data_IF_380672040985
#
_entry.id   IF_380672040985
#
_cell.length_a   1.000
_cell.length_b   1.000
_cell.length_c   1.000
_cell.angle_alpha   90.00
_cell.angle_beta   90.00
_cell.angle_gamma   90.00
#
_symmetry.space_group_name_H-M   'P 1'
#
loop_
_entity.id
_entity.type
_entity.pdbx_description
1 polymer ?
#
# COMPACT_ATOMS: atom_id res chain seq x y z
N UNK A 1 -6.92 7.32 12.04
CA UNK A 1 -6.74 8.92 11.49
C UNK A 1 -5.98 9.18 10.70
N UNK A 2 -6.47 10.12 9.90
CA UNK A 2 -5.99 10.78 9.11
C UNK A 2 -5.95 12.54 8.80
N UNK A 3 -4.76 12.86 8.34
CA UNK A 3 -4.07 13.92 8.56
C UNK A 3 -3.73 14.62 6.93
N UNK A 4 -4.43 15.94 6.98
CA UNK A 4 -4.25 16.26 5.86
C UNK A 4 -3.47 17.69 5.89
N UNK A 5 -3.54 18.50 4.59
CA UNK A 5 -3.44 19.89 4.34
C UNK A 5 -4.59 20.78 4.77
N UNK A 6 -4.23 21.63 5.46
CA UNK A 6 -5.00 23.05 6.00
C UNK A 6 -5.78 23.45 4.76
N UNK A 7 -5.40 23.48 3.68
CA UNK A 7 -5.88 23.89 1.99
C UNK A 7 -7.20 22.97 1.68
N UNK A 8 -6.68 21.60 1.89
CA UNK A 8 -7.89 20.93 1.19
C UNK A 8 -8.99 20.64 2.25
N UNK A 9 -8.78 21.13 3.98
CA UNK A 9 -9.69 21.57 4.62
C UNK A 9 -10.79 22.32 4.42
N UNK A 10 -10.25 23.30 3.84
CA UNK A 10 -10.89 24.19 3.35
C UNK A 10 -11.98 24.43 2.01
N UNK A 11 -11.77 23.45 1.41
CA UNK A 11 -12.50 23.20 0.20
C UNK A 11 -13.62 22.51 0.53
N UNK A 12 -14.61 23.15 0.34
CA UNK A 12 -16.46 23.16 0.29
C UNK A 12 -16.69 21.67 -0.02
N UNK A 13 -16.75 21.31 -1.50
CA UNK A 13 -16.60 20.50 -2.38
C UNK A 13 -15.45 19.59 -3.00
N UNK A 14 -15.11 18.46 -2.28
CA UNK A 14 -13.82 17.76 -2.01
C UNK A 14 -14.36 16.83 -3.44
N UNK A 15 -15.21 16.88 -3.69
CA UNK A 15 -15.68 15.43 -5.11
C UNK A 15 -14.59 15.12 -5.88
N UNK A 16 -14.04 16.23 -6.32
CA UNK A 16 -13.39 16.71 -7.80
C UNK A 16 -11.51 16.53 -7.20
N UNK A 17 -11.69 16.84 -6.02
CA UNK A 17 -9.98 17.17 -6.00
C UNK A 17 -9.34 16.48 -4.76
N UNK A 18 -8.16 16.29 -4.61
CA UNK A 18 -7.43 15.62 -3.24
C UNK A 18 -6.81 16.57 -2.97
N UNK A 19 -6.20 15.93 -1.33
CA UNK A 19 -5.13 17.13 -0.50
C UNK A 19 -4.05 16.45 -1.10
N UNK A 20 -3.23 17.80 -0.77
CA UNK A 20 -1.52 17.78 -1.43
C UNK A 20 -0.95 16.69 -0.70
N UNK A 21 -1.23 16.61 0.50
CA UNK A 21 -0.54 15.40 1.42
C UNK A 21 -1.87 15.17 2.32
N UNK A 22 -1.60 13.43 2.17
CA UNK A 22 -2.35 12.95 3.23
C UNK A 22 -1.63 11.91 4.21
N UNK A 23 -1.82 11.77 5.50
CA UNK A 23 -1.25 10.18 5.97
C UNK A 23 -2.90 9.33 6.69
N UNK A 24 -3.15 8.67 6.11
CA UNK A 24 -3.81 7.74 6.33
C UNK A 24 -3.37 6.58 7.42
N UNK A 25 -3.65 6.19 8.87
CA UNK A 25 -3.52 4.95 9.24
C UNK A 25 -4.48 4.00 8.90
N UNK A 26 -4.40 2.91 9.03
CA UNK A 26 -4.90 1.51 9.33
C UNK A 26 -4.67 0.49 9.98
N UNK A 27 -5.62 0.14 10.45
CA UNK A 27 -5.24 -1.14 11.54
C UNK A 27 -6.20 -2.37 11.14
N UNK A 28 -4.95 -3.45 11.09
CA UNK A 28 -4.73 -4.82 11.20
C UNK A 28 -5.19 -5.69 11.89
N UNK A 29 -6.29 -6.10 12.58
CA UNK A 29 -6.20 -7.14 13.29
C UNK A 29 -5.34 -8.37 13.22
N UNK A 30 -5.01 -8.72 14.24
CA UNK A 30 -4.74 -10.47 14.20
C UNK A 30 -4.91 -11.04 13.70
N UNK A 31 -4.22 -12.40 13.01
CA UNK A 31 -4.53 -13.40 12.27
C UNK A 31 -3.54 -14.51 12.83
N UNK A 32 -4.30 -15.46 13.15
CA UNK A 32 -4.52 -16.53 14.23
C UNK A 32 -2.79 -15.89 14.61
N UNK A 33 -1.96 -16.88 14.49
CA UNK A 33 -0.34 -16.59 15.37
C UNK A 33 0.25 -15.31 15.11
N UNK A 34 -0.47 -14.32 13.94
CA UNK A 34 0.26 -12.99 13.64
C UNK A 34 -0.76 -11.88 14.69
N UNK A 35 0.66 -11.26 14.77
CA UNK A 35 0.25 -9.83 15.49
C UNK A 35 -0.45 -8.94 14.68
N UNK A 36 -1.47 -8.27 15.23
CA UNK A 36 -1.95 -6.72 14.90
C UNK A 36 -0.82 -6.25 13.95
N UNK A 37 -1.65 -5.31 13.23
CA UNK A 37 -0.38 -3.97 12.18
C UNK A 37 -0.67 -3.09 12.05
N UNK A 38 0.15 -2.03 12.23
CA UNK A 38 -0.46 -0.67 11.73
C UNK A 38 0.11 -0.65 10.58
N UNK A 39 -0.41 0.05 9.83
CA UNK A 39 0.05 0.92 8.54
C UNK A 39 -0.65 2.24 8.28
N UNK A 40 1.07 2.95 7.75
CA UNK A 40 0.80 4.58 7.56
C UNK A 40 0.90 4.58 6.53
N UNK A 41 0.15 5.37 5.55
CA UNK A 41 0.05 5.64 4.44
C UNK A 41 0.18 7.05 4.42
N UNK A 42 1.62 7.33 3.98
CA UNK A 42 1.88 8.72 3.76
C UNK A 42 1.92 9.18 2.23
N UNK A 43 1.11 10.23 1.82
CA UNK A 43 0.59 10.64 0.06
C UNK A 43 1.53 11.84 -0.01
N UNK A 44 2.55 12.02 -1.21
CA UNK A 44 3.25 13.26 -0.86
C UNK A 44 4.21 13.82 0.08
N UNK A 45 4.11 15.23 0.16
CA UNK A 45 5.28 15.73 0.85
C UNK A 45 5.54 15.13 2.82
N UNK A 46 4.22 14.57 3.01
CA UNK A 46 4.16 14.09 4.35
C UNK A 46 5.09 12.82 4.56
N UNK A 47 6.20 13.26 5.42
CA UNK A 47 7.54 12.16 5.25
C UNK A 47 6.93 11.06 6.29
N UNK A 48 7.31 9.76 6.71
CA UNK A 48 7.33 9.32 7.97
C UNK A 48 8.27 9.82 8.88
N UNK A 49 8.44 9.33 10.15
CA UNK A 49 9.01 9.73 11.12
C UNK A 49 10.19 8.58 10.76
N UNK A 50 11.98 8.95 11.02
CA UNK A 50 12.40 7.78 10.89
C UNK A 50 12.94 6.52 12.04
N UNK A 51 12.80 5.62 11.60
CA UNK A 51 12.47 4.50 12.50
C UNK A 51 13.61 4.38 13.51
N UNK A 52 13.67 3.78 14.84
CA UNK A 52 14.87 3.76 15.94
C UNK A 52 15.68 3.16 15.47
N UNK A 53 15.85 2.19 14.20
CA UNK A 53 16.61 1.23 13.29
C UNK A 53 17.34 2.23 12.42
N UNK A 54 17.15 3.87 11.77
CA UNK A 54 17.48 3.91 10.75
C UNK A 54 18.55 5.20 11.31
N UNK A 55 19.41 5.20 11.30
CA UNK A 55 20.99 5.82 11.23
C UNK A 55 20.33 7.07 10.48
N UNK A 56 20.79 8.65 11.02
CA UNK A 56 20.26 9.72 10.64
C UNK A 56 21.17 10.03 9.15
N UNK A 57 22.52 9.68 9.03
CA UNK A 57 23.33 8.86 8.12
C UNK A 57 22.91 7.92 7.43
N UNK A 58 22.58 8.01 7.03
CA UNK A 58 21.69 6.67 6.48
C UNK A 58 20.57 7.66 5.70
N UNK A 59 20.88 8.41 4.94
CA UNK A 59 20.22 9.33 3.55
C UNK A 59 19.04 8.35 3.21
N UNK A 60 17.68 8.43 3.46
CA UNK A 60 16.48 7.70 2.97
C UNK A 60 16.27 8.40 1.58
N UNK A 61 16.51 7.59 0.67
CA UNK A 61 16.34 8.33 -0.31
C UNK A 61 14.89 8.05 -0.96
N UNK A 62 14.17 9.06 -0.72
CA UNK A 62 12.60 9.07 -1.07
C UNK A 62 12.78 9.93 -2.64
N UNK A 63 11.96 9.01 -3.24
CA UNK A 63 11.10 8.37 -4.57
C UNK A 63 10.12 7.60 -4.29
N UNK A 64 10.09 6.59 -3.77
CA UNK A 64 8.86 5.88 -3.39
C UNK A 64 9.41 4.86 -2.76
N UNK A 65 7.87 3.84 -1.62
CA UNK A 65 8.92 2.72 -1.22
C UNK A 65 7.98 3.08 0.20
N UNK A 66 8.86 2.17 1.13
CA UNK A 66 7.90 2.19 2.69
C UNK A 66 9.19 1.41 3.47
N UNK A 67 8.83 1.27 4.75
CA UNK A 67 9.61 0.36 5.48
C UNK A 67 8.82 -0.16 6.72
N UNK A 68 9.05 -1.63 6.88
CA UNK A 68 7.66 -2.38 7.72
C UNK A 68 8.96 -2.73 9.40
N UNK A 69 8.59 -2.54 10.33
CA UNK A 69 9.57 -2.13 11.41
C UNK A 69 8.47 -3.40 12.41
N UNK A 70 9.66 -3.84 12.86
CA UNK A 70 9.63 -5.09 13.83
C UNK A 70 9.95 -4.78 15.40
N UNK A 71 9.77 -5.66 15.97
CA UNK A 71 10.38 -5.60 17.64
C UNK A 71 11.83 -5.78 17.30
N UNK A 72 12.74 -6.03 16.91
CA UNK A 72 14.12 -6.89 16.38
C UNK A 72 14.68 -6.01 15.46
N UNK A 73 13.87 -5.49 14.21
CA UNK A 73 14.87 -4.83 13.22
C UNK A 73 13.28 -3.90 12.45
N UNK A 74 14.17 -3.36 11.25
CA UNK A 74 13.16 -3.34 10.27
C UNK A 74 13.44 -3.51 8.94
N UNK A 75 12.64 -3.91 7.87
CA UNK A 75 12.94 -4.10 6.54
C UNK A 75 12.38 -2.62 5.45
N UNK A 76 13.19 -1.94 5.18
CA UNK A 76 13.23 -0.97 3.65
C UNK A 76 12.70 -1.63 2.71
N UNK A 77 11.73 -1.11 2.10
CA UNK A 77 11.74 -1.44 0.35
C UNK A 77 10.85 -0.39 -0.89
N UNK A 78 11.34 -0.82 -1.78
CA UNK A 78 10.53 0.00 -3.02
C UNK A 78 12.00 0.66 -3.75
N UNK A 79 11.27 1.51 -4.11
CA UNK A 79 12.55 2.25 -5.60
C UNK A 79 13.66 2.34 -4.57
N UNK A 80 13.86 2.45 -3.80
CA UNK A 80 14.83 3.03 -2.71
C UNK A 80 16.03 1.62 -3.40
N UNK A 81 15.97 1.03 -4.03
CA UNK A 81 16.89 -0.33 -3.81
C UNK A 81 16.99 -0.62 -5.05
N UNK A 82 16.23 0.51 -5.95
CA UNK A 82 15.63 -0.32 -7.30
C UNK A 82 17.48 0.08 -8.32
N UNK A 83 18.12 1.32 -8.04
CA UNK A 83 19.29 1.71 -8.43
C UNK A 83 20.43 1.18 -9.09
N UNK A 84 20.18 -0.31 -8.59
CA UNK A 84 21.70 -1.68 -9.25
C UNK A 84 20.78 -2.22 -10.25
N UNK A 85 22.11 -2.39 -11.77
CA UNK A 85 21.59 -3.13 -12.85
C UNK A 85 21.54 -4.54 -12.40
N UNK A 86 22.28 -5.05 -11.76
CA UNK A 86 21.73 -6.76 -11.75
C UNK A 86 20.60 -7.51 -11.28
N UNK A 87 19.61 -6.91 -11.06
CA UNK A 87 18.69 -7.96 -10.99
C UNK A 87 18.08 -8.35 -10.12
N UNK A 88 18.94 -8.10 -8.56
CA UNK A 88 18.71 -8.83 -7.34
C UNK A 88 19.26 -7.83 -6.50
N UNK A 89 17.71 -6.78 -6.52
CA UNK A 89 17.50 -6.28 -5.21
C UNK A 89 17.58 -7.10 -3.98
N UNK A 90 18.31 -7.53 -2.86
CA UNK A 90 18.49 -8.05 -1.56
C UNK A 90 18.06 -7.13 -0.85
N UNK A 91 16.31 -7.08 -0.28
CA UNK A 91 16.36 -6.79 1.06
C UNK A 91 17.23 -6.40 1.65
N UNK A 92 17.47 -5.51 2.63
CA UNK A 92 18.69 -5.19 3.22
C UNK A 92 17.54 -5.26 4.91
N UNK A 93 17.96 -5.40 5.72
CA UNK A 93 17.60 -5.65 7.17
C UNK A 93 18.46 -4.41 8.28
N UNK A 94 17.09 -3.73 8.92
CA UNK A 94 18.37 -2.61 9.82
C UNK A 94 17.81 -3.31 11.23
N UNK A 95 18.77 -2.83 11.92
CA UNK A 95 20.07 -2.59 11.80
C UNK A 95 20.99 -3.36 10.93
N UNK A 96 21.97 -2.96 10.58
CA UNK A 96 22.90 -3.41 9.54
C UNK A 96 23.91 -4.97 9.87
N UNK A 97 24.10 -4.16 11.52
CA UNK A 97 24.85 -6.03 12.23
C UNK A 97 23.53 -7.25 12.04
N UNK A 98 22.65 -6.53 11.80
CA UNK A 98 21.14 -8.61 12.07
C UNK A 98 21.25 -8.49 10.42
N UNK A 99 21.49 -7.82 9.20
CA UNK A 99 21.97 -7.84 7.89
C UNK A 99 22.78 -9.15 7.67
N UNK A 100 23.86 -8.46 8.20
CA UNK A 100 25.20 -9.88 7.86
C UNK A 100 25.05 -11.40 8.60
N UNK A 101 24.43 -11.31 9.50
CA UNK A 101 24.15 -12.48 10.41
C UNK A 101 22.64 -13.10 10.19
N UNK A 102 21.58 -12.53 9.40
CA UNK A 102 20.35 -12.97 8.93
C UNK A 102 21.06 -13.81 7.69
N UNK A 103 20.43 -15.65 7.76
CA UNK A 103 20.51 -16.77 6.54
C UNK A 103 19.15 -16.18 5.98
N UNK A 104 18.99 -15.73 5.10
CA UNK A 104 17.93 -15.42 3.96
C UNK A 104 17.49 -16.73 3.62
N UNK A 105 15.93 -16.74 3.56
CA UNK A 105 15.54 -18.06 3.27
C UNK A 105 15.69 -18.64 1.34
N UNK A 106 15.44 -19.48 1.22
CA UNK A 106 15.23 -19.78 -0.23
C UNK A 106 14.26 -19.29 -1.07
N UNK A 107 14.79 -18.79 -2.33
CA UNK A 107 13.79 -18.17 -3.03
C UNK A 107 12.61 -19.08 -3.71
N UNK A 108 11.24 -19.02 -3.14
CA UNK A 108 10.42 -19.17 -3.59
C UNK A 108 8.85 -19.14 -4.52
N UNK A 109 9.04 -17.92 -4.86
CA UNK A 109 8.56 -16.79 -5.86
C UNK A 109 9.08 -16.87 -7.20
N UNK A 110 8.90 -17.66 -8.23
CA UNK A 110 9.43 -17.61 -9.78
C UNK A 110 9.99 -15.91 -9.81
N UNK A 111 11.03 -15.68 -10.72
CA UNK A 111 11.07 -14.49 -11.42
C UNK A 111 10.65 -14.17 -12.29
N UNK A 112 10.02 -13.49 -13.27
CA UNK A 112 9.23 -13.07 -14.46
C UNK A 112 10.39 -12.96 -15.19
N UNK A 113 10.55 -13.34 -16.31
CA UNK A 113 11.90 -13.39 -17.54
C UNK A 113 12.00 -12.30 -18.18
N UNK A 114 10.43 -11.84 -18.28
CA UNK A 114 10.28 -10.40 -19.53
C UNK A 114 9.70 -9.40 -19.02
N UNK A 115 9.25 -8.33 -19.26
CA UNK A 115 8.29 -7.24 -18.85
C UNK A 115 7.00 -7.57 -18.45
N UNK A 116 6.56 -7.36 -16.93
CA UNK A 116 4.93 -7.21 -16.88
C UNK A 116 3.91 -7.21 -17.48
N UNK A 117 4.02 -6.88 -19.38
CA UNK A 117 3.38 -6.92 -20.11
C UNK A 117 3.22 -7.85 -20.98
N UNK A 118 4.25 -7.97 -20.91
CA UNK A 118 4.71 -9.64 -21.81
C UNK A 118 4.43 -10.51 -21.19
N UNK A 119 4.42 -10.70 -20.02
CA UNK A 119 4.20 -11.95 -18.68
C UNK A 119 2.90 -11.74 -19.07
N UNK A 120 2.36 -10.96 -18.94
CA UNK A 120 0.76 -10.84 -19.20
C UNK A 120 0.17 -11.34 -20.54
N UNK A 121 0.48 -10.74 -21.80
CA UNK A 121 0.53 -11.60 -22.52
C UNK A 121 0.79 -12.66 -22.98
N UNK A 122 1.84 -13.66 -23.05
CA UNK A 122 2.57 -14.66 -22.59
C UNK A 122 1.52 -15.78 -22.20
N UNK A 123 0.96 -15.12 -20.41
CA UNK A 123 -0.03 -16.24 -19.93
C UNK A 123 -1.52 -16.14 -20.46
N UNK A 124 -1.79 -14.95 -21.28
CA UNK A 124 -3.16 -15.27 -21.73
C UNK A 124 -3.22 -16.37 -22.84
N UNK A 125 -2.32 -16.14 -24.04
CA UNK A 125 -1.49 -17.10 -24.51
C UNK A 125 -1.42 -18.64 -24.70
N UNK A 126 -1.00 -18.71 -23.09
CA UNK A 126 -0.93 -20.33 -22.91
C UNK A 126 -2.37 -20.50 -21.74
N UNK A 127 -2.70 -19.77 -21.56
CA UNK A 127 -3.78 -20.02 -20.49
C UNK A 127 -3.89 -20.22 -18.87
N UNK A 128 -2.68 -19.62 -18.49
CA UNK A 128 -2.35 -19.69 -17.30
C UNK A 128 -2.72 -18.07 -16.50
N UNK A 129 -2.75 -18.13 -15.34
CA UNK A 129 -3.14 -16.80 -14.64
C UNK A 129 -1.39 -16.17 -14.45
N UNK A 130 -1.41 -14.83 -14.24
CA UNK A 130 -0.42 -13.80 -14.32
C UNK A 130 -0.35 -13.93 -12.74
N UNK A 131 0.96 -13.55 -12.33
CA UNK A 131 1.85 -13.51 -11.24
C UNK A 131 1.44 -12.19 -10.68
N UNK A 132 0.50 -11.31 -10.80
CA UNK A 132 -0.67 -10.27 -10.76
C UNK A 132 -1.50 -10.59 -11.48
N UNK A 133 -2.42 -11.67 -11.09
CA UNK A 133 -4.09 -11.76 -11.28
C UNK A 133 -5.00 -10.53 -10.69
N UNK A 134 -6.06 -10.56 -10.99
CA UNK A 134 -6.85 -9.82 -10.71
C UNK A 134 -7.47 -10.01 -8.97
N UNK A 135 -7.27 -11.11 -8.67
CA UNK A 135 -7.60 -11.34 -7.51
C UNK A 135 -6.55 -10.34 -6.24
N UNK A 136 -5.33 -10.92 -6.87
CA UNK A 136 -3.82 -10.63 -5.92
C UNK A 136 -3.95 -8.89 -6.15
N UNK A 137 -3.86 -8.18 -7.05
CA UNK A 137 -4.11 -6.66 -7.68
C UNK A 137 -5.42 -5.98 -7.38
N UNK A 138 -6.70 -6.55 -7.23
CA UNK A 138 -7.60 -6.07 -6.46
C UNK A 138 -7.95 -5.65 -5.25
N UNK A 139 -6.62 -6.81 -4.22
CA UNK A 139 -6.85 -6.69 -2.68
C UNK A 139 -5.76 -5.23 -2.68
N UNK A 140 -4.31 -5.65 -3.69
CA UNK A 140 -3.57 -4.27 -3.33
C UNK A 140 -4.15 -3.20 -3.69
N UNK A 141 -5.26 -2.93 -4.58
CA UNK A 141 -5.79 -2.06 -4.86
C UNK A 141 -7.05 -1.37 -3.73
N UNK A 142 -7.21 -2.41 -3.58
CA UNK A 142 -8.47 -1.72 -2.49
C UNK A 142 -8.20 -1.30 -1.54
N UNK A 143 -6.92 -1.45 -0.59
CA UNK A 143 -6.34 -0.72 0.42
C UNK A 143 -6.37 0.53 0.08
N UNK A 144 -5.65 0.65 -1.28
CA UNK A 144 -5.75 2.74 -1.31
C UNK A 144 -6.99 3.05 -1.77
N UNK A 145 -8.02 2.21 -2.33
CA UNK A 145 -9.20 2.64 -2.65
C UNK A 145 -10.08 3.14 -1.07
N UNK A 146 -9.59 2.34 0.17
CA UNK A 146 -10.15 2.98 1.69
C UNK A 146 -9.40 3.69 1.65
N UNK A 147 -8.41 4.08 1.42
CA UNK A 147 -7.75 5.07 2.11
C UNK A 147 -8.25 6.24 1.52
N UNK A 148 -8.87 6.27 0.21
CA UNK A 148 -9.48 7.62 -0.43
C UNK A 148 -10.40 7.94 0.25
N UNK A 149 -11.66 6.46 0.56
CA UNK A 149 -12.91 6.93 1.38
C UNK A 149 -12.62 7.35 2.52
N UNK A 150 -11.27 7.25 3.54
CA UNK A 150 -11.08 7.57 4.60
C UNK A 150 -10.37 9.16 4.62
N UNK A 151 -10.00 9.47 3.44
CA UNK A 151 -9.49 10.70 3.27
C UNK A 151 -10.76 11.64 3.47
N UNK A 152 -11.62 11.04 2.82
CA UNK A 152 -13.13 12.31 2.18
C UNK A 152 -13.66 12.23 3.81
N UNK A 153 -13.77 10.93 4.76
CA UNK A 153 -14.54 11.15 5.99
C UNK A 153 -13.51 11.05 6.93
N UNK A 154 -12.46 12.62 6.76
CA UNK A 154 -11.55 12.53 7.69
C UNK A 154 -12.26 12.91 8.66
N UNK A 155 -12.09 12.50 10.02
CA UNK A 155 -12.51 12.54 11.51
C UNK A 155 -12.99 11.74 11.96
N UNK A 156 -13.39 10.67 11.42
CA UNK A 156 -14.48 9.49 11.84
C UNK A 156 -13.06 8.14 11.75
N UNK A 157 -13.55 7.64 12.56
CA UNK A 157 -12.88 5.94 12.54
C UNK A 157 -13.83 5.13 11.88
N UNK A 158 -13.57 4.41 10.41
CA UNK A 158 -14.08 3.73 9.73
C UNK A 158 -13.60 1.94 10.12
N UNK A 159 -15.06 1.34 9.94
CA UNK A 159 -14.74 0.00 10.74
C UNK A 159 -15.19 -0.88 8.91
N UNK A 160 -14.65 -1.07 8.41
CA UNK A 160 -14.09 -2.41 6.36
C UNK A 160 -13.92 -3.59 7.14
N UNK A 161 -15.90 -4.20 7.27
CA UNK A 161 -15.97 -5.89 6.45
C UNK A 161 -15.34 -6.07 5.62
N UNK A 162 -14.15 -7.25 5.85
CA UNK A 162 -13.34 -7.70 4.34
C UNK A 162 -14.44 -8.84 3.71
N UNK A 163 -14.90 -9.32 4.49
CA UNK A 163 -16.38 -10.26 4.36
C UNK A 163 -17.41 -10.06 3.46
N UNK A 164 -18.09 -8.66 4.15
CA UNK A 164 -19.36 -8.10 3.84
C UNK A 164 -19.13 -7.47 2.97
N UNK A 165 -17.56 -6.98 2.49
CA UNK A 165 -17.10 -5.88 1.88
C UNK A 165 -17.67 -4.46 1.48
N UNK A 166 -18.12 -4.00 3.36
CA UNK A 166 -18.70 -2.57 3.41
C UNK A 166 -18.65 -2.09 4.81
N UNK A 167 -18.41 -0.48 5.06
CA UNK A 167 -17.88 0.04 5.96
C UNK A 167 -19.37 -0.66 7.31
N UNK A 168 -18.88 -0.15 8.72
CA UNK A 168 -20.32 -0.62 9.24
C UNK A 168 -20.85 1.11 8.88
N UNK A 169 -20.44 2.47 8.98
CA UNK A 169 -20.39 3.94 8.52
C UNK A 169 -21.26 3.92 7.58
N UNK A 170 -22.44 4.15 7.38
CA UNK A 170 -23.89 4.25 6.15
C UNK A 170 -22.71 5.34 5.07
N UNK A 171 -22.46 6.56 5.29
CA UNK A 171 -21.66 7.68 4.85
C UNK A 171 -20.96 7.20 4.05
N UNK A 172 -19.40 6.33 4.44
CA UNK A 172 -18.37 5.80 3.86
C UNK A 172 -19.12 4.75 2.59
N UNK A 173 -20.04 4.37 2.77
CA UNK A 173 -20.38 3.00 2.02
C UNK A 173 -20.98 3.89 0.89
N UNK A 174 -21.37 4.93 0.50
CA UNK A 174 -21.84 6.09 -0.49
C UNK A 174 -20.98 6.08 -1.27
N UNK A 175 -19.35 6.02 -0.99
CA UNK A 175 -18.23 6.29 -1.92
C UNK A 175 -18.02 5.12 -2.64
N UNK A 176 -18.72 3.88 -2.38
CA UNK A 176 -18.18 2.45 -3.20
C UNK A 176 -19.09 2.98 -4.40
N UNK A 177 -19.93 2.98 -4.68
CA UNK A 177 -21.03 3.45 -5.54
C UNK A 177 -21.23 5.10 -6.13
N UNK A 178 -21.03 5.10 -7.61
CA UNK A 178 -21.39 6.46 -8.62
C UNK A 178 -22.61 6.32 -9.44
N UNK A 179 -23.16 7.53 -9.80
CA UNK A 179 -24.10 6.88 -10.38
C UNK A 179 -23.27 7.30 -11.80
N UNK A 180 -24.02 5.91 -12.88
CA UNK A 180 -23.38 5.56 -14.21
C UNK A 180 -24.48 6.17 -15.01
N UNK A 181 -23.75 6.67 -15.76
CA UNK A 181 -24.57 7.31 -17.18
C UNK A 181 -24.53 6.17 -17.75
N UNK A 182 -26.78 6.41 -18.27
CA UNK A 182 -27.57 5.37 -18.49
C UNK A 182 -27.02 4.91 -19.60
N UNK A 183 -27.05 3.19 -19.51
CA UNK A 183 -26.27 2.12 -20.48
C UNK A 183 -25.01 2.30 -20.54
N UNK A 184 -24.13 1.89 -18.98
CA UNK A 184 -22.99 1.91 -18.77
C UNK A 184 -22.83 1.45 -17.38
N UNK A 185 -23.89 1.19 -16.89
CA UNK A 185 -24.02 0.61 -15.57
C UNK A 185 -23.01 -1.09 -15.40
N UNK A 186 -22.46 -0.88 -14.37
CA UNK A 186 -22.08 -2.41 -14.05
C UNK A 186 -22.91 -3.68 -14.21
N UNK A 187 -22.66 -4.76 -14.82
CA UNK A 187 -23.17 -5.77 -14.89
C UNK A 187 -23.51 -6.21 -13.15
N UNK A 188 -24.93 -6.00 -12.47
CA UNK A 188 -25.13 -7.13 -11.18
C UNK A 188 -25.10 -8.17 -10.92
#
# INVERSE_FOLDING_TARGET
MVKTDPEWDAVPDKSQKYPRFAVVRFEFPARGKKPPVTMYWHHNDEMPPLSKFWKTEDKFPWTGGGIMIGSKGAIPFGEIYASKPSGLQLVKLLPAELDKDYKRPARTIPRIASSHCMEWVESVKAGKQTSCNFEYGGNVSMIAMLGDIAIRNKGMKLHYDAKAGKFKEAEANRLFQREYRKGWELPT
#
